data_IF_350359309181
#
_entry.id   IF_350359309181
#
_cell.length_a   1.000
_cell.length_b   1.000
_cell.length_c   1.000
_cell.angle_alpha   90.00
_cell.angle_beta   90.00
_cell.angle_gamma   90.00
#
_symmetry.space_group_name_H-M   'P 1'
#
loop_
_entity.id
_entity.type
_entity.pdbx_description
1 polymer ?
#
# COMPACT_ATOMS: atom_id res chain seq x y z
N UNK A 1 24.11 -23.66 10.27
CA UNK A 1 23.06 -23.18 11.40
C UNK A 1 22.17 -21.93 10.83
N UNK A 2 20.99 -21.87 10.26
CA UNK A 2 21.03 -20.27 10.19
C UNK A 2 20.28 -19.94 11.59
N UNK A 3 21.20 -18.51 11.29
CA UNK A 3 20.71 -18.01 12.61
C UNK A 3 19.03 -17.51 12.78
N UNK A 4 18.46 -17.53 12.95
CA UNK A 4 16.87 -17.10 12.50
C UNK A 4 17.05 -15.34 13.47
N UNK A 5 16.80 -14.27 11.81
CA UNK A 5 17.00 -13.36 12.14
C UNK A 5 15.88 -12.75 12.30
N UNK A 6 14.78 -12.23 13.05
CA UNK A 6 13.74 -11.90 12.49
C UNK A 6 14.16 -10.71 11.40
N UNK A 7 13.48 -10.99 10.82
CA UNK A 7 13.26 -9.94 8.86
C UNK A 7 12.81 -8.96 9.58
N UNK A 8 12.83 -8.00 9.72
CA UNK A 8 12.36 -6.57 10.18
C UNK A 8 11.81 -5.91 8.41
N UNK A 9 10.72 -6.08 8.34
CA UNK A 9 10.17 -5.31 7.16
C UNK A 9 9.59 -4.36 8.05
N UNK A 10 9.43 -3.02 7.19
CA UNK A 10 9.07 -1.51 7.38
C UNK A 10 9.65 -0.45 7.99
N UNK A 11 9.51 0.61 8.93
CA UNK A 11 9.99 1.66 8.77
C UNK A 11 10.10 1.27 10.82
N UNK A 12 11.07 1.26 11.48
CA UNK A 12 11.27 1.95 13.06
C UNK A 12 11.98 3.20 12.87
N UNK A 13 11.41 3.75 14.35
CA UNK A 13 11.83 5.27 14.49
C UNK A 13 12.09 5.20 15.69
N UNK A 14 12.91 5.50 16.73
CA UNK A 14 13.34 6.18 17.75
C UNK A 14 13.63 7.65 17.88
N UNK A 15 14.11 8.19 18.52
CA UNK A 15 14.82 9.50 19.06
C UNK A 15 16.39 9.23 18.25
N UNK A 16 16.81 8.54 18.16
CA UNK A 16 18.13 8.71 17.49
C UNK A 16 18.62 7.74 16.18
N UNK A 17 17.80 7.04 15.77
CA UNK A 17 18.00 6.40 14.67
C UNK A 17 16.34 5.87 13.54
N UNK A 18 16.69 6.11 12.76
CA UNK A 18 15.48 5.50 12.17
C UNK A 18 16.05 4.16 11.38
N UNK A 19 15.53 2.87 11.50
CA UNK A 19 15.71 1.17 10.58
C UNK A 19 14.64 1.22 9.74
N UNK A 20 14.99 1.60 8.25
CA UNK A 20 14.28 0.79 7.34
C UNK A 20 14.48 -0.26 6.82
N UNK A 21 13.68 -1.35 7.14
CA UNK A 21 14.53 -2.95 6.95
C UNK A 21 13.53 -3.50 5.59
N UNK A 22 14.24 -4.11 4.92
CA UNK A 22 13.59 -4.86 3.05
C UNK A 22 13.05 -4.39 2.39
N UNK A 23 13.57 -3.02 2.35
CA UNK A 23 13.16 -1.90 1.12
C UNK A 23 13.58 -1.93 -0.74
N UNK A 24 12.44 -2.22 -1.02
CA UNK A 24 13.29 -1.64 -2.38
C UNK A 24 13.60 -0.09 -2.93
N UNK A 25 14.36 0.35 -3.64
CA UNK A 25 14.90 1.49 -4.33
C UNK A 25 13.38 2.39 -4.64
N UNK A 26 12.46 1.44 -4.95
CA UNK A 26 11.47 2.15 -5.65
C UNK A 26 10.51 2.52 -4.45
N UNK A 27 10.36 1.87 -3.40
CA UNK A 27 9.50 1.49 -1.75
C UNK A 27 10.50 2.90 -1.41
N UNK A 28 11.45 3.12 -1.18
CA UNK A 28 12.39 4.12 -0.92
C UNK A 28 11.97 5.49 -1.48
N UNK A 29 12.44 5.44 -2.98
CA UNK A 29 11.86 6.96 -3.68
C UNK A 29 10.39 6.88 -3.54
N UNK A 30 9.28 6.47 -2.93
CA UNK A 30 7.92 6.46 -2.95
C UNK A 30 8.17 7.29 -1.33
N UNK A 31 8.71 6.75 -0.56
CA UNK A 31 8.66 7.21 0.67
C UNK A 31 9.05 8.43 0.58
N UNK A 32 10.42 8.64 -0.08
CA UNK A 32 11.32 10.12 0.20
C UNK A 32 10.55 11.45 -0.08
N UNK A 33 9.50 11.16 -1.34
CA UNK A 33 8.51 11.71 -2.05
C UNK A 33 7.66 11.69 -1.60
N UNK A 34 7.14 11.03 -0.63
CA UNK A 34 5.67 11.11 -0.32
C UNK A 34 4.76 10.73 -2.24
N UNK A 35 5.39 9.90 -2.75
CA UNK A 35 4.66 9.31 -4.10
C UNK A 35 3.92 7.82 -4.15
N UNK A 36 2.91 7.50 -4.42
CA UNK A 36 2.48 5.82 -4.97
C UNK A 36 3.67 5.62 -6.27
N UNK A 37 4.20 4.42 -6.04
CA UNK A 37 4.42 3.39 -6.84
C UNK A 37 4.51 4.05 -8.53
N UNK A 38 2.72 3.82 -9.04
CA UNK A 38 2.47 4.26 -10.06
C UNK A 38 2.86 5.46 -10.88
N UNK A 39 2.73 6.43 -9.84
CA UNK A 39 3.69 7.65 -10.12
C UNK A 39 5.01 7.64 -10.17
N UNK A 40 6.19 6.49 -10.18
CA UNK A 40 6.90 6.64 -10.45
C UNK A 40 7.43 6.10 -11.73
N UNK A 41 8.23 6.16 -12.85
CA UNK A 41 8.28 6.15 -14.07
C UNK A 41 9.78 6.26 -13.69
N UNK A 42 10.84 5.39 -14.74
CA UNK A 42 11.93 4.96 -15.28
C UNK A 42 12.71 3.83 -15.73
N UNK A 43 13.42 3.24 -15.63
CA UNK A 43 14.41 2.39 -15.67
C UNK A 43 13.61 0.79 -15.36
N UNK A 44 13.28 -0.13 -16.38
CA UNK A 44 11.74 -1.02 -16.23
C UNK A 44 12.88 -2.22 -14.84
N UNK A 45 14.24 -2.16 -14.45
CA UNK A 45 14.39 -3.12 -13.39
C UNK A 45 13.97 -2.22 -12.13
N UNK A 46 14.00 -0.79 -12.65
CA UNK A 46 13.70 -0.16 -11.19
C UNK A 46 12.04 -0.18 -10.87
N UNK A 47 11.61 -0.49 -12.23
CA UNK A 47 9.65 -0.26 -11.60
C UNK A 47 9.69 -1.79 -11.88
N UNK A 48 9.78 -2.67 -12.35
CA UNK A 48 9.62 -4.02 -12.34
C UNK A 48 9.63 -4.71 -11.24
N UNK A 49 9.23 -4.70 -10.04
CA UNK A 49 9.40 -5.49 -8.99
C UNK A 49 8.81 -7.23 -9.39
N UNK A 50 10.32 -7.43 -8.59
CA UNK A 50 10.15 -9.47 -8.60
C UNK A 50 10.83 -9.74 -7.54
N UNK A 51 10.74 -10.78 -7.14
CA UNK A 51 11.16 -12.21 -6.28
C UNK A 51 12.84 -11.30 -6.20
N UNK A 52 13.40 -11.30 -7.22
CA UNK A 52 14.45 -11.04 -6.89
C UNK A 52 14.83 -9.89 -7.31
N UNK A 53 14.11 -8.61 -6.85
CA UNK A 53 14.37 -7.66 -6.85
C UNK A 53 15.09 -7.02 -5.65
N UNK A 54 16.38 -6.26 -5.47
CA UNK A 54 17.92 -5.81 -4.54
C UNK A 54 16.47 -5.10 -3.66
N UNK A 55 16.94 -5.54 -2.24
CA UNK A 55 16.40 -5.27 -0.82
C UNK A 55 17.48 -4.56 -0.24
N UNK A 56 16.99 -3.48 0.72
CA UNK A 56 18.01 -2.68 0.90
C UNK A 56 17.59 -2.66 2.75
N UNK A 57 18.71 -2.84 3.57
CA UNK A 57 18.08 -2.39 5.27
C UNK A 57 19.14 -0.94 5.38
N UNK A 58 18.31 0.06 5.65
CA UNK A 58 18.71 0.80 6.18
C UNK A 58 18.82 1.79 7.46
N UNK A 59 20.51 1.57 8.17
CA UNK A 59 20.18 2.23 9.50
C UNK A 59 21.16 2.99 9.67
N UNK A 60 20.01 4.78 10.06
CA UNK A 60 20.40 5.54 9.97
C UNK A 60 20.40 6.60 11.25
N UNK A 61 21.48 7.58 11.99
CA UNK A 61 21.47 8.00 13.06
C UNK A 61 20.88 8.82 12.96
N UNK A 62 19.89 9.90 14.20
CA UNK A 62 18.94 11.00 13.20
C UNK A 62 19.96 11.59 14.16
N UNK A 63 20.34 13.35 13.52
CA UNK A 63 20.59 14.28 14.19
C UNK A 63 20.06 14.90 15.57
N UNK A 64 20.13 15.32 16.84
CA UNK A 64 19.52 15.40 17.72
C UNK A 64 18.75 16.57 17.38
N UNK A 65 17.63 16.01 17.91
CA UNK A 65 16.25 17.42 17.34
C UNK A 65 15.51 16.95 16.45
N UNK A 66 15.77 15.58 15.32
CA UNK A 66 15.53 15.62 14.08
C UNK A 66 13.78 15.02 14.95
N UNK A 67 12.90 15.39 13.48
CA UNK A 67 11.23 14.94 13.89
C UNK A 67 10.87 13.95 12.59
N UNK A 68 10.02 13.40 13.29
CA UNK A 68 9.70 12.50 11.95
C UNK A 68 9.13 13.07 10.47
N UNK A 69 9.04 13.88 10.58
CA UNK A 69 8.76 14.81 9.14
C UNK A 69 9.92 15.42 8.12
N UNK A 70 11.10 15.22 8.70
CA UNK A 70 12.39 15.62 8.17
C UNK A 70 12.88 14.34 7.60
N UNK A 71 12.37 12.79 7.87
CA UNK A 71 12.96 11.92 7.38
C UNK A 71 12.69 11.60 5.83
N UNK A 72 11.80 11.61 5.55
CA UNK A 72 11.38 11.83 4.07
C UNK A 72 12.48 12.70 3.06
N UNK A 73 12.94 14.00 3.62
CA UNK A 73 14.35 14.55 3.25
C UNK A 73 15.55 14.40 3.55
N UNK A 74 16.14 13.64 4.43
CA UNK A 74 17.01 13.00 4.61
C UNK A 74 17.33 11.80 4.10
N UNK A 75 16.00 11.18 3.57
CA UNK A 75 16.28 10.10 2.45
C UNK A 75 16.36 10.45 1.15
N UNK A 76 15.63 11.25 0.72
CA UNK A 76 16.17 11.99 -1.01
C UNK A 76 17.68 12.26 -0.94
N UNK A 77 18.34 13.15 0.53
CA UNK A 77 19.96 13.45 0.36
C UNK A 77 20.49 11.92 0.27
N UNK A 78 20.45 10.56 1.24
CA UNK A 78 20.84 9.45 1.10
C UNK A 78 20.54 8.88 -0.69
N UNK A 79 19.30 8.72 -1.15
CA UNK A 79 19.07 8.43 -2.58
C UNK A 79 19.81 9.07 -3.04
N UNK A 80 20.74 10.45 -3.20
CA UNK A 80 20.78 11.39 -4.49
C UNK A 80 22.35 11.03 -4.27
N UNK A 81 22.98 10.84 -2.87
CA UNK A 81 24.55 10.60 -2.64
C UNK A 81 25.05 8.63 -2.93
N UNK A 82 23.67 8.28 -2.56
CA UNK A 82 24.21 6.45 -2.65
C UNK A 82 24.20 5.80 -4.05
N UNK A 83 22.31 6.22 -4.27
CA UNK A 83 22.11 5.38 -5.36
C UNK A 83 22.55 6.50 -6.79
N UNK A 84 23.05 7.58 -6.62
CA UNK A 84 22.97 8.69 -7.41
C UNK A 84 21.94 9.06 -8.26
N UNK A 85 20.87 9.04 -7.30
CA UNK A 85 18.94 9.25 -7.77
C UNK A 85 19.42 10.75 -8.36
N UNK A 86 18.46 10.59 -9.63
CA UNK A 86 18.43 11.86 -10.51
C UNK A 86 16.98 11.70 -10.84
N UNK A 87 15.93 12.67 -10.55
CA UNK A 87 14.63 12.34 -11.09
C UNK A 87 14.44 13.83 -11.30
N UNK A 88 13.35 14.04 -12.33
CA UNK A 88 12.39 14.98 -12.05
C UNK A 88 11.05 15.38 -12.16
N UNK A 89 10.07 16.04 -11.89
CA UNK A 89 8.63 15.81 -11.57
C UNK A 89 7.60 16.42 -12.90
N UNK A 90 6.69 15.96 -13.75
CA UNK A 90 6.26 15.74 -14.66
C UNK A 90 4.97 15.43 -14.11
N UNK A 91 3.83 16.58 -14.77
CA UNK A 91 2.46 16.57 -14.47
C UNK A 91 1.79 16.52 -16.06
N UNK A 92 0.58 14.76 -15.68
CA UNK A 92 0.22 14.15 -16.84
C UNK A 92 -1.00 14.59 -17.01
N UNK A 93 -1.91 14.42 -17.55
CA UNK A 93 -3.54 14.02 -17.59
C UNK A 93 -3.50 12.83 -17.88
N UNK A 94 -3.48 11.94 -16.48
CA UNK A 94 -3.83 10.57 -15.89
C UNK A 94 -5.19 10.06 -16.04
N UNK A 95 -5.58 8.74 -16.56
CA UNK A 95 -7.16 8.33 -16.91
C UNK A 95 -6.50 7.74 -15.19
N UNK A 96 -7.99 7.77 -14.25
CA UNK A 96 -8.01 7.27 -13.08
C UNK A 96 -9.36 6.99 -12.68
N UNK A 97 -9.71 5.93 -11.61
CA UNK A 97 -10.90 5.97 -11.40
C UNK A 97 -11.14 6.96 -10.23
N UNK A 98 -11.69 7.88 -10.76
CA UNK A 98 -12.59 8.63 -9.01
C UNK A 98 -13.21 7.79 -8.38
N UNK A 99 -12.73 7.80 -6.59
CA UNK A 99 -13.56 6.63 -5.72
C UNK A 99 -14.54 7.59 -5.43
N UNK A 100 -15.87 7.70 -5.77
CA UNK A 100 -16.85 8.69 -5.25
C UNK A 100 -18.01 7.92 -4.42
N UNK A 101 -18.61 9.21 -3.56
CA UNK A 101 -20.21 8.38 -3.32
C UNK A 101 -20.90 7.92 -4.38
N UNK A 102 -21.85 7.27 -4.05
CA UNK A 102 -22.86 6.37 -4.70
C UNK A 102 -23.95 7.33 -4.88
N UNK A 103 -24.78 7.02 -5.48
CA UNK A 103 -26.26 7.81 -5.61
C UNK A 103 -27.12 7.94 -4.45
N UNK A 104 -26.86 7.55 -3.18
CA UNK A 104 -27.37 7.60 -1.53
C UNK A 104 -26.25 8.80 -1.10
N UNK A 105 -25.47 9.35 -1.59
CA UNK A 105 -24.46 10.27 -0.85
C UNK A 105 -23.78 9.38 0.26
N UNK A 106 -23.72 10.22 1.49
CA UNK A 106 -23.55 10.02 2.92
C UNK A 106 -24.19 8.73 3.34
N UNK A 107 -25.31 9.09 3.62
CA UNK A 107 -26.51 7.76 3.92
C UNK A 107 -26.64 6.38 3.76
N UNK A 108 -25.99 6.39 2.06
CA UNK A 108 -25.90 5.00 1.21
C UNK A 108 -24.35 4.31 1.68
N UNK A 109 -23.73 5.21 2.61
CA UNK A 109 -22.09 4.17 2.58
C UNK A 109 -22.23 2.79 4.05
N UNK A 110 -22.06 1.97 3.89
CA UNK A 110 -22.35 0.82 4.68
C UNK A 110 -20.88 0.68 5.31
N UNK A 111 -20.17 1.78 5.67
CA UNK A 111 -18.76 1.37 6.44
C UNK A 111 -19.25 2.51 7.89
N UNK A 112 -18.86 1.70 8.87
CA UNK A 112 -18.84 2.22 10.03
C UNK A 112 -17.84 3.48 10.37
N UNK A 113 -17.54 4.36 11.14
CA UNK A 113 -16.81 5.27 11.67
C UNK A 113 -16.02 4.12 12.75
N UNK A 114 -14.79 4.12 12.45
CA UNK A 114 -13.75 3.70 13.34
C UNK A 114 -13.31 4.42 14.72
N UNK A 115 -14.07 3.43 15.75
CA UNK A 115 -14.02 3.43 17.19
C UNK A 115 -12.34 3.90 17.18
N UNK A 116 -12.21 4.71 18.02
CA UNK A 116 -10.99 5.40 18.70
C UNK A 116 -10.84 4.24 19.43
N UNK A 117 -9.27 3.53 19.35
CA UNK A 117 -8.57 2.50 19.97
C UNK A 117 -8.65 2.63 21.55
N UNK A 118 -9.51 1.58 21.86
CA UNK A 118 -9.49 1.61 23.65
C UNK A 118 -8.33 0.87 24.21
N UNK A 119 -7.44 1.70 25.00
CA UNK A 119 -6.63 1.29 25.37
C UNK A 119 -5.27 2.50 25.84
N UNK A 120 -5.44 3.17 24.67
CA UNK A 120 -4.14 3.95 24.57
C UNK A 120 -3.73 5.46 25.50
N UNK A 121 -5.13 5.44 27.05
CA UNK A 121 -4.58 6.28 28.02
C UNK A 121 -3.53 6.06 28.93
N UNK A 122 -2.64 6.90 28.13
CA UNK A 122 -1.52 6.95 29.33
C UNK A 122 0.02 6.96 28.92
N UNK A 123 0.24 6.20 28.23
CA UNK A 123 1.74 6.48 27.71
C UNK A 123 2.06 6.74 26.25
N UNK A 124 2.76 7.91 26.18
CA UNK A 124 3.13 8.88 25.35
C UNK A 124 4.54 8.17 24.46
N UNK A 125 5.09 6.60 25.19
CA UNK A 125 6.82 5.98 24.63
C UNK A 125 6.55 5.19 23.80
N UNK A 126 4.86 4.98 23.22
CA UNK A 126 4.37 3.52 22.67
C UNK A 126 4.10 4.30 20.74
N UNK A 127 3.94 5.51 20.22
CA UNK A 127 3.62 6.20 19.68
C UNK A 127 4.46 6.11 18.65
N UNK A 128 5.27 4.99 18.04
CA UNK A 128 5.99 5.12 17.33
C UNK A 128 6.82 3.62 16.36
N UNK A 129 6.14 2.86 17.06
CA UNK A 129 6.21 1.72 16.34
C UNK A 129 5.72 1.13 15.17
N UNK A 130 6.23 1.22 13.65
CA UNK A 130 5.46 1.37 13.04
C UNK A 130 5.66 -0.94 12.99
N UNK A 131 5.60 -1.30 13.69
CA UNK A 131 5.83 -2.71 13.80
C UNK A 131 4.58 -3.01 13.07
N UNK A 132 5.09 -4.04 11.59
CA UNK A 132 3.39 -4.66 11.16
C UNK A 132 3.50 -5.75 11.55
N UNK A 133 2.80 -6.40 12.22
CA UNK A 133 2.40 -7.64 12.62
C UNK A 133 1.64 -8.55 11.67
N UNK A 134 1.95 -9.92 11.27
CA UNK A 134 1.27 -10.86 10.57
C UNK A 134 0.80 -12.07 11.73
N UNK A 135 0.04 -12.09 11.98
CA UNK A 135 -0.97 -13.21 12.21
C UNK A 135 -1.30 -14.35 11.09
N UNK A 136 -0.74 -15.13 11.43
CA UNK A 136 -1.81 -16.49 10.74
C UNK A 136 -2.70 -17.15 11.74
N UNK A 137 -4.41 -17.20 11.02
CA UNK A 137 -5.10 -17.29 11.88
C UNK A 137 -5.44 -18.82 11.09
N UNK A 138 -6.43 -19.57 11.84
CA UNK A 138 -7.11 -20.88 11.98
C UNK A 138 -8.00 -20.73 10.49
N UNK A 139 -7.61 -22.17 9.81
CA UNK A 139 -8.81 -22.06 8.57
C UNK A 139 -8.25 -20.62 7.20
N UNK A 140 -6.63 -20.72 7.34
CA UNK A 140 -6.73 -20.12 6.10
C UNK A 140 -6.13 -18.13 6.20
N UNK A 141 -6.98 -17.77 6.87
CA UNK A 141 -7.43 -16.57 7.20
C UNK A 141 -5.60 -15.99 7.77
N UNK A 142 -5.50 -14.36 7.41
CA UNK A 142 -4.30 -13.88 7.99
C UNK A 142 -4.85 -12.28 8.10
N UNK A 143 -4.05 -11.43 9.45
CA UNK A 143 -4.79 -10.67 10.34
C UNK A 143 -2.95 -9.60 9.99
N UNK A 144 -3.12 -8.80 9.44
CA UNK A 144 -2.09 -7.89 9.15
C UNK A 144 -2.71 -6.18 9.84
N UNK A 145 -1.93 -5.85 11.45
CA UNK A 145 -2.06 -4.57 11.73
C UNK A 145 -0.57 -4.21 12.33
N UNK A 146 -0.90 -2.65 12.27
CA UNK A 146 0.41 -1.90 12.38
C UNK A 146 0.68 -0.80 13.09
N UNK A 147 -0.25 -1.71 14.33
CA UNK A 147 0.09 -0.85 15.87
C UNK A 147 -0.98 0.36 16.60
N UNK A 148 -0.74 0.71 15.02
CA UNK A 148 -2.06 2.55 15.09
C UNK A 148 -3.66 2.14 15.21
N UNK A 149 -4.20 0.90 15.22
CA UNK A 149 -5.95 0.87 15.12
C UNK A 149 -6.33 0.73 13.73
N UNK A 150 -5.16 0.17 12.94
CA UNK A 150 -5.82 0.04 11.61
C UNK A 150 -5.41 -1.60 11.29
N UNK A 151 -6.13 -2.27 11.09
CA UNK A 151 -6.22 -3.63 10.71
C UNK A 151 -6.90 -3.92 9.28
N UNK A 152 -6.15 -5.35 8.88
CA UNK A 152 -6.68 -6.03 7.77
C UNK A 152 -6.78 -7.09 8.14
N UNK A 153 -7.57 -7.89 7.80
CA UNK A 153 -8.14 -9.30 8.16
C UNK A 153 -8.77 -9.95 7.06
N UNK A 154 -8.13 -11.39 6.05
CA UNK A 154 -8.56 -11.90 5.13
C UNK A 154 -8.80 -13.22 5.66
N UNK A 155 -10.20 -13.38 5.39
CA UNK A 155 -11.02 -14.63 5.59
C UNK A 155 -11.34 -15.72 4.46
N UNK A 156 -11.56 -16.49 4.26
CA UNK A 156 -11.15 -17.29 2.80
C UNK A 156 -13.27 -17.72 2.97
N UNK A 157 -13.68 -17.27 2.01
CA UNK A 157 -15.33 -17.92 1.78
C UNK A 157 -15.48 -19.37 1.94
N UNK A 158 -16.56 -19.68 2.51
CA UNK A 158 -16.62 -20.99 3.02
C UNK A 158 -16.46 -21.74 1.14
N UNK A 159 -16.99 -20.71 0.46
CA UNK A 159 -17.06 -21.98 -0.96
C UNK A 159 -15.64 -22.08 -1.69
N UNK A 160 -14.45 -21.08 -1.22
CA UNK A 160 -13.43 -21.04 -2.09
C UNK A 160 -12.69 -20.24 -2.83
N UNK A 161 -15.01 -19.41 -3.16
CA UNK A 161 -14.20 -18.47 -4.22
C UNK A 161 -13.92 -17.13 -4.69
N UNK A 162 -14.06 -16.30 -2.99
CA UNK A 162 -13.86 -14.92 -2.83
C UNK A 162 -12.76 -15.05 -1.66
N UNK A 163 -12.32 -14.03 -1.04
CA UNK A 163 -11.67 -13.32 0.13
C UNK A 163 -12.73 -12.55 0.89
N UNK A 164 -12.91 -12.80 1.93
CA UNK A 164 -13.22 -11.63 2.69
C UNK A 164 -12.10 -10.70 3.42
N UNK A 165 -12.34 -9.51 2.77
CA UNK A 165 -11.41 -8.24 3.67
C UNK A 165 -12.42 -7.95 4.86
N UNK A 166 -12.38 -8.02 5.95
CA UNK A 166 -12.19 -7.18 7.03
C UNK A 166 -11.28 -5.80 7.22
N UNK A 167 -11.67 -4.64 7.43
CA UNK A 167 -10.67 -3.18 7.12
C UNK A 167 -10.97 -2.63 8.59
N UNK A 168 -10.43 -1.99 9.18
CA UNK A 168 -10.20 -1.42 10.34
C UNK A 168 -9.69 -0.11 10.45
N UNK A 169 -9.68 0.98 10.67
CA UNK A 169 -8.68 1.97 11.46
C UNK A 169 -8.68 2.42 9.94
N UNK A 170 -9.10 2.75 8.63
CA UNK A 170 -8.83 2.90 7.25
C UNK A 170 -8.98 4.16 6.60
N UNK A 171 -8.71 5.06 6.20
CA UNK A 171 -9.47 6.13 5.27
C UNK A 171 -9.96 5.79 3.91
N UNK A 172 -10.58 6.52 3.23
CA UNK A 172 -11.00 6.13 1.75
C UNK A 172 -9.84 6.48 0.75
N UNK A 173 -9.26 7.40 1.21
CA UNK A 173 -7.76 7.36 0.50
C UNK A 173 -6.64 6.55 0.52
N UNK A 174 -6.62 5.65 1.59
CA UNK A 174 -5.99 4.19 1.91
C UNK A 174 -7.01 3.42 1.59
N UNK A 175 -8.45 3.04 0.95
CA UNK A 175 -9.11 2.37 0.51
C UNK A 175 -8.87 2.50 -1.44
N UNK A 176 -8.89 3.61 -1.63
CA UNK A 176 -8.38 3.51 -3.29
C UNK A 176 -7.07 3.57 -3.25
N UNK A 177 -6.16 3.57 -2.52
CA UNK A 177 -4.75 2.90 -2.84
C UNK A 177 -5.25 1.25 -2.61
N UNK A 178 -5.33 0.57 -2.00
CA UNK A 178 -5.43 -0.31 -1.67
C UNK A 178 -6.37 -1.06 -3.02
N UNK A 179 -6.91 -0.73 -3.63
CA UNK A 179 -8.44 -0.92 -4.62
C UNK A 179 -7.59 -0.86 -6.23
N UNK A 180 -6.12 0.05 -6.16
CA UNK A 180 -5.19 0.44 -7.34
C UNK A 180 -4.91 -1.06 -8.42
N UNK A 181 -3.97 -1.79 -7.41
CA UNK A 181 -3.58 -3.50 -7.88
C UNK A 181 -4.89 -3.65 -8.37
N UNK A 182 -5.72 -3.67 -8.14
CA UNK A 182 -7.11 -4.95 -8.75
C UNK A 182 -7.58 -4.45 -9.82
N UNK A 183 -7.73 -3.58 -10.37
CA UNK A 183 -8.01 -2.75 -11.25
C UNK A 183 -7.14 -1.54 -12.50
N UNK A 184 -7.33 -1.56 -13.91
CA UNK A 184 -6.31 -1.66 -14.70
C UNK A 184 -5.91 0.42 -14.60
N UNK A 185 -6.35 1.09 -14.07
CA UNK A 185 -6.24 2.57 -13.53
C UNK A 185 -5.90 2.90 -12.44
N UNK A 186 -5.07 3.99 -11.76
CA UNK A 186 -4.94 4.16 -10.33
C UNK A 186 -6.48 5.26 -9.79
N UNK A 187 -6.30 4.35 -8.65
CA UNK A 187 -8.00 5.16 -8.28
C UNK A 187 -7.51 6.16 -7.02
N UNK A 188 -8.21 7.28 -7.34
CA UNK A 188 -8.14 8.53 -6.51
C UNK A 188 -8.99 8.69 -5.63
N UNK A 189 -8.88 8.85 -4.24
CA UNK A 189 -10.35 9.31 -3.29
C UNK A 189 -10.67 11.19 -4.16
N UNK A 190 -11.68 10.36 -4.31
CA UNK A 190 -12.31 12.07 -5.01
C UNK A 190 -14.14 12.38 -3.98
N UNK A 191 -13.72 11.30 -2.66
CA UNK A 191 -15.30 11.28 -2.25
C UNK A 191 -15.78 12.23 -1.31
N UNK A 192 -14.73 13.20 -0.93
CA UNK A 192 -14.68 14.25 0.29
C UNK A 192 -14.63 13.92 1.73
N UNK A 193 -15.02 12.36 1.47
CA UNK A 193 -15.34 11.68 3.39
C UNK A 193 -13.84 11.93 4.28
N UNK A 194 -13.99 12.30 4.93
CA UNK A 194 -12.87 12.52 5.88
C UNK A 194 -12.98 11.60 6.93
N UNK A 195 -12.21 11.15 7.59
CA UNK A 195 -12.15 10.44 9.12
C UNK A 195 -11.74 8.79 8.34
N UNK A 196 -11.77 8.07 10.08
CA UNK A 196 -10.84 6.40 9.55
C UNK A 196 -12.67 5.36 9.93
N UNK A 197 -12.47 4.65 9.24
CA UNK A 197 -13.72 3.67 8.98
C UNK A 197 -13.41 2.31 9.23
N UNK A 198 -14.06 1.25 9.59
CA UNK A 198 -14.58 -0.06 9.66
C UNK A 198 -15.24 -0.40 8.63
N UNK A 199 -14.74 -1.44 7.47
CA UNK A 199 -15.62 -1.84 6.48
C UNK A 199 -15.40 -3.47 6.16
N UNK A 200 -16.45 -4.13 5.31
CA UNK A 200 -15.93 -5.62 4.88
C UNK A 200 -16.43 -5.20 3.39
N UNK A 201 -15.15 -6.01 2.50
CA UNK A 201 -15.14 -6.22 1.29
C UNK A 201 -15.36 -7.45 1.12
N UNK A 202 -15.89 -7.89 -0.05
CA UNK A 202 -15.33 -9.31 -1.08
C UNK A 202 -14.68 -9.18 -2.18
N UNK A 203 -13.96 -9.90 -2.30
CA UNK A 203 -12.70 -10.13 -3.66
C UNK A 203 -12.59 -11.00 -4.13
N UNK A 204 -12.98 -11.58 -4.83
CA UNK A 204 -12.99 -12.65 -5.98
C UNK A 204 -11.62 -13.51 -5.70
N UNK A 205 -11.64 -14.63 -5.65
CA UNK A 205 -9.84 -15.76 -5.87
C UNK A 205 -9.54 -15.11 -7.23
N UNK A 206 -10.22 -14.88 -8.29
CA UNK A 206 -9.86 -14.94 -9.96
C UNK A 206 -9.04 -13.26 -9.79
N UNK A 207 -9.46 -11.79 -9.29
CA UNK A 207 -9.14 -11.08 -9.20
C UNK A 207 -7.58 -10.58 -8.07
N UNK A 208 -7.63 -11.68 -7.01
CA UNK A 208 -6.43 -11.89 -6.45
C UNK A 208 -5.38 -12.91 -7.23
N UNK A 209 -5.58 -13.59 -7.96
CA UNK A 209 -4.68 -14.47 -8.52
C UNK A 209 -4.36 -13.66 -9.91
N UNK A 210 -4.94 -12.92 -10.60
CA UNK A 210 -4.45 -11.68 -11.34
C UNK A 210 -3.72 -11.49 -10.83
N UNK A 211 -4.02 -10.15 -9.72
CA UNK A 211 -3.16 -9.44 -9.04
C UNK A 211 -1.68 -10.17 -8.67
N UNK A 212 -1.67 -11.25 -8.03
CA UNK A 212 -0.98 -11.98 -7.22
C UNK A 212 0.70 -12.06 -9.14
N UNK A 213 -0.13 -12.51 -10.38
CA UNK A 213 0.15 -12.91 -11.79
C UNK A 213 0.81 -11.72 -12.01
N UNK A 214 0.51 -10.56 -12.27
CA UNK A 214 0.64 -9.31 -12.74
C UNK A 214 1.98 -8.76 -11.53
N UNK A 215 2.07 -9.54 -10.55
CA UNK A 215 3.47 -8.97 -9.53
C UNK A 215 4.34 -10.36 -9.60
N UNK A 216 4.51 -10.87 -10.69
CA UNK A 216 5.14 -11.85 -10.95
C UNK A 216 5.32 -13.24 -10.33
N UNK A 217 3.85 -13.46 -9.81
CA UNK A 217 3.77 -14.61 -8.77
C UNK A 217 3.30 -16.30 -10.19
N UNK A 218 4.20 -16.91 -9.93
CA UNK A 218 3.77 -18.53 -10.73
C UNK A 218 2.30 -19.42 -10.48
N UNK A 219 0.94 -18.49 -10.29
CA UNK A 219 -0.39 -18.85 -10.24
C UNK A 219 -0.73 -19.81 -11.58
N UNK A 220 -0.88 -21.05 -11.48
CA UNK A 220 -1.96 -21.46 -12.31
C UNK A 220 -2.83 -20.96 -13.10
N UNK A 221 -2.51 -20.40 -14.45
CA UNK A 221 -4.24 -19.86 -14.95
C UNK A 221 -5.18 -20.53 -14.39
N UNK A 222 -6.57 -19.81 -14.33
CA UNK A 222 -7.48 -20.39 -13.99
C UNK A 222 -8.30 -20.88 -15.11
N UNK A 223 -8.89 -22.18 -15.03
CA UNK A 223 -9.46 -23.27 -16.08
C UNK A 223 -10.71 -22.28 -16.67
N UNK A 224 -10.66 -22.47 -18.00
CA UNK A 224 -11.67 -21.88 -18.83
C UNK A 224 -13.26 -21.99 -17.84
N UNK A 225 -13.78 -21.56 -17.05
CA UNK A 225 -15.09 -21.53 -16.64
C UNK A 225 -15.79 -20.59 -17.74
N UNK A 226 -17.27 -20.97 -18.12
CA UNK A 226 -17.98 -20.72 -18.96
C UNK A 226 -18.75 -18.92 -18.72
N UNK A 227 -18.25 -18.78 -17.24
CA UNK A 227 -18.43 -17.27 -16.84
C UNK A 227 -17.00 -16.64 -16.35
N UNK A 228 -16.76 -16.31 -17.65
CA UNK A 228 -15.32 -15.02 -17.79
C UNK A 228 -15.79 -13.39 -17.02
N UNK A 229 -16.46 -13.85 -15.66
CA UNK A 229 -16.65 -12.62 -14.97
C UNK A 229 -15.58 -11.89 -15.18
N UNK A 230 -15.65 -10.32 -15.96
CA UNK A 230 -14.69 -9.27 -16.27
C UNK A 230 -14.40 -9.37 -14.62
N UNK A 231 -12.43 -9.44 -14.45
CA UNK A 231 -12.24 -9.25 -13.07
C UNK A 231 -12.43 -7.33 -12.57
N UNK A 232 -12.84 -6.84 -13.52
CA UNK A 232 -12.92 -5.47 -13.38
C UNK A 232 -14.35 -5.23 -12.77
N UNK A 233 -15.40 -6.07 -13.09
CA UNK A 233 -16.80 -6.14 -12.82
C UNK A 233 -16.63 -6.48 -11.29
N UNK A 234 -16.25 -7.51 -10.64
CA UNK A 234 -16.30 -7.65 -9.67
C UNK A 234 -16.18 -6.99 -8.21
N UNK A 235 -14.41 -6.25 -8.67
CA UNK A 235 -14.19 -5.07 -7.62
C UNK A 235 -15.06 -3.87 -7.69
N UNK A 236 -15.87 -3.19 -9.17
CA UNK A 236 -16.56 -2.42 -8.95
C UNK A 236 -17.70 -2.81 -8.27
N UNK A 237 -18.39 -4.11 -8.29
CA UNK A 237 -19.39 -4.85 -7.48
C UNK A 237 -19.78 -4.63 -6.00
N UNK A 238 -18.37 -4.76 -5.44
CA UNK A 238 -18.04 -4.90 -3.73
C UNK A 238 -17.28 -3.43 -3.35
N UNK A 239 -17.47 -2.85 -4.32
CA UNK A 239 -17.36 -0.93 -4.18
C UNK A 239 -18.34 -0.57 -3.96
N UNK A 240 -19.01 -0.74 -4.44
CA UNK A 240 -21.03 -0.56 -4.55
C UNK A 240 -21.16 -1.42 -3.69
N UNK A 241 -20.80 -2.22 -3.18
CA UNK A 241 -22.17 -2.61 -2.22
C UNK A 241 -21.51 -1.89 -0.85
N UNK A 242 -20.39 -1.03 -0.66
CA UNK A 242 -19.84 -0.22 0.68
C UNK A 242 -20.83 1.11 0.33
N UNK A 243 -21.41 1.27 -0.97
CA UNK A 243 -21.72 2.52 -0.84
C UNK A 243 -20.63 3.42 -1.80
N UNK A 244 -20.20 3.06 -1.91
CA UNK A 244 -18.98 4.28 -3.27
C UNK A 244 -19.31 3.74 -4.50
N UNK A 245 -18.15 4.28 -5.49
CA UNK A 245 -18.36 4.16 -6.72
C UNK A 245 -17.10 4.75 -7.82
N UNK A 246 -16.57 3.83 -8.00
CA UNK A 246 -15.56 4.19 -9.13
C UNK A 246 -16.18 4.44 -10.43
N UNK A 247 -15.76 5.96 -10.66
CA UNK A 247 -15.83 6.73 -11.98
C UNK A 247 -14.74 6.59 -12.63
N UNK A 248 -14.41 6.46 -13.82
CA UNK A 248 -13.68 6.60 -14.84
C UNK A 248 -13.42 8.35 -15.44
N UNK A 249 -12.51 9.23 -15.32
CA UNK A 249 -11.96 10.48 -14.96
C UNK A 249 -10.40 10.49 -15.31
N UNK A 250 -9.99 11.84 -15.98
CA UNK A 250 -8.77 12.39 -16.31
C UNK A 250 -8.81 12.80 -15.01
N UNK A 251 -7.49 13.23 -14.57
CA UNK A 251 -6.87 13.82 -13.55
C UNK A 251 -5.52 14.59 -13.75
N UNK A 252 -5.41 15.40 -13.21
CA UNK A 252 -3.53 16.15 -13.89
C UNK A 252 -2.79 15.31 -12.34
N UNK A 253 -1.78 14.29 -12.48
CA UNK A 253 -1.37 13.73 -11.44
C UNK A 253 0.57 13.79 -11.81
N UNK A 254 1.11 14.18 -10.87
CA UNK A 254 2.53 14.31 -10.71
C UNK A 254 2.84 13.20 -10.75
N UNK A 255 3.92 12.94 -11.78
CA UNK A 255 5.23 11.87 -12.01
C UNK A 255 6.43 12.12 -11.69
N UNK A 256 6.78 11.65 -10.89
CA UNK A 256 8.46 11.34 -10.77
C UNK A 256 9.08 10.41 -11.84
N UNK A 257 9.66 11.16 -12.46
CA UNK A 257 10.97 10.54 -13.81
C UNK A 257 12.03 10.23 -13.15
N UNK A 258 12.51 9.27 -13.06
CA UNK A 258 13.85 8.89 -12.51
C UNK A 258 14.47 8.63 -14.19
N UNK A 259 15.57 9.83 -14.20
CA UNK A 259 16.55 9.96 -15.15
C UNK A 259 17.90 8.77 -14.90
N UNK A 260 18.40 8.90 -13.48
CA UNK A 260 19.37 8.12 -13.40
C UNK A 260 19.17 7.44 -11.46
N UNK A 261 19.70 6.46 -11.95
CA UNK A 261 19.61 5.96 -10.33
C UNK A 261 20.94 4.23 -10.39
N UNK A 262 21.23 4.47 -9.81
CA UNK A 262 22.60 3.31 -9.84
C UNK A 262 21.61 1.68 -8.83
N UNK A 263 22.19 0.56 -9.53
CA UNK A 263 21.14 -0.62 -8.06
C UNK A 263 21.61 -0.98 -7.21
N UNK A 264 23.14 -0.64 -7.24
CA UNK A 264 23.63 -0.89 -5.82
C UNK A 264 24.50 0.56 -5.14
N UNK A 265 24.16 0.55 -3.95
CA UNK A 265 24.73 1.68 -3.56
C UNK A 265 25.86 1.82 -3.29
N UNK A 266 26.26 3.03 -3.13
CA UNK A 266 28.43 3.11 -3.41
C UNK A 266 28.69 3.08 -1.52
N UNK A 267 29.69 2.49 -1.44
CA UNK A 267 30.09 2.22 -0.12
C UNK A 267 29.78 3.38 0.48
N UNK A 268 30.06 3.10 2.11
CA UNK A 268 30.15 4.26 2.76
C UNK A 268 31.60 4.70 3.22
#
# INVERSE_FOLDING_TARGET
>A
MIKSGKIHAGMKMDNKRVDIGQASLLALICRAYDVKSYQVTGPSWLIQQTMSTPRFDIMANLPEGATKEQVPQMLQTLLKDRFKLELHKESKDQQVYALVLGKAGMSGLKMTPAKPPEGVEGNPAVSGSNSVSIEAGKSGSATVSDGTGKSQRMVPSPDGKSMRLEMAGFTLAELAEGLTPLVDHPVVDMSGVQGKYEATMEISMADLMEVARKQGANVPAPAPTDTASDPTGSIFTSVQALGLKLEPRKAPMVFLVVDKAEKTPTEN
#
